data_IF_526646304032
#
_entry.id   IF_526646304032
#
_cell.length_a   1.000
_cell.length_b   1.000
_cell.length_c   1.000
_cell.angle_alpha   90.00
_cell.angle_beta   90.00
_cell.angle_gamma   90.00
#
_symmetry.space_group_name_H-M   'P 1'
#
loop_
_entity.id
_entity.type
_entity.pdbx_description
1 polymer ?
#
# COMPACT_ATOMS: atom_id res chain seq x y z
N UNK A 1 12.70 18.38 -27.41
CA UNK A 1 11.62 17.44 -26.94
C UNK A 1 12.79 16.57 -26.72
N UNK A 2 12.50 15.63 -25.11
CA UNK A 2 13.02 14.39 -24.60
C UNK A 2 12.89 13.49 -25.45
N UNK A 3 13.61 12.26 -25.63
CA UNK A 3 13.39 11.05 -26.37
C UNK A 3 12.74 10.05 -25.74
N UNK A 4 11.95 9.42 -26.70
CA UNK A 4 10.78 8.59 -25.50
C UNK A 4 11.68 7.28 -24.79
N UNK A 5 12.67 7.01 -25.25
CA UNK A 5 13.51 5.94 -24.27
C UNK A 5 13.81 6.80 -23.10
N UNK A 6 14.44 7.94 -23.18
CA UNK A 6 14.96 8.52 -22.13
C UNK A 6 14.08 8.85 -20.96
N UNK A 7 12.80 9.42 -21.47
CA UNK A 7 11.43 10.11 -21.01
C UNK A 7 11.40 8.40 -19.70
N UNK A 8 11.07 7.35 -20.69
CA UNK A 8 10.52 6.23 -19.44
C UNK A 8 11.79 6.00 -19.03
N UNK A 9 13.18 5.76 -18.93
CA UNK A 9 14.55 5.56 -18.59
C UNK A 9 14.91 6.50 -16.84
N UNK A 10 14.32 7.60 -17.22
CA UNK A 10 14.02 8.71 -16.35
C UNK A 10 12.75 8.34 -15.03
N UNK A 11 11.58 8.15 -15.91
CA UNK A 11 10.85 7.30 -15.13
C UNK A 11 10.89 6.65 -14.58
N UNK A 12 10.97 5.39 -14.67
CA UNK A 12 11.57 4.02 -13.86
C UNK A 12 13.04 4.57 -13.15
N UNK A 13 14.21 5.37 -13.33
CA UNK A 13 14.91 5.14 -12.49
C UNK A 13 14.41 6.27 -10.84
N UNK A 14 13.79 7.34 -11.92
CA UNK A 14 12.77 8.21 -10.07
C UNK A 14 11.66 7.06 -9.78
N UNK A 15 11.00 6.07 -10.11
CA UNK A 15 10.11 5.22 -9.39
C UNK A 15 11.13 4.34 -8.12
N UNK A 16 11.88 3.96 -8.98
CA UNK A 16 12.86 2.99 -8.20
C UNK A 16 13.31 3.71 -6.86
N UNK A 17 13.99 5.13 -7.69
CA UNK A 17 14.68 5.92 -6.17
C UNK A 17 13.69 6.43 -5.62
N UNK A 18 12.27 6.62 -5.80
CA UNK A 18 10.82 6.65 -4.59
C UNK A 18 10.64 5.66 -3.76
N UNK A 19 10.78 4.38 -4.51
CA UNK A 19 10.44 3.14 -3.89
C UNK A 19 11.33 2.54 -2.29
N UNK A 20 12.83 2.80 -2.92
CA UNK A 20 14.16 2.56 -2.21
C UNK A 20 13.61 3.87 -1.17
N UNK A 21 13.58 4.77 -1.00
CA UNK A 21 14.15 5.86 -0.51
C UNK A 21 12.88 6.23 0.63
N UNK A 22 11.80 5.63 0.03
CA UNK A 22 10.27 5.58 1.14
C UNK A 22 10.33 4.69 2.36
N UNK A 23 10.95 3.48 2.23
CA UNK A 23 11.41 2.88 3.49
C UNK A 23 12.22 3.39 4.34
N UNK A 24 12.85 4.17 4.12
CA UNK A 24 14.07 5.40 5.46
C UNK A 24 13.15 6.14 5.58
N UNK A 25 12.28 6.30 5.32
CA UNK A 25 11.28 7.64 5.38
C UNK A 25 9.95 7.41 6.07
N UNK A 26 9.72 5.74 6.48
CA UNK A 26 8.64 5.42 6.79
C UNK A 26 8.88 4.97 8.40
N UNK A 27 8.34 5.77 9.31
CA UNK A 27 8.54 5.54 10.74
C UNK A 27 9.10 3.99 11.12
N UNK A 28 10.12 3.56 11.68
CA UNK A 28 10.59 2.48 12.47
C UNK A 28 10.14 2.00 13.33
N UNK A 29 9.09 2.37 14.43
CA UNK A 29 8.63 1.84 15.33
C UNK A 29 7.71 3.12 16.09
N UNK A 30 5.97 2.36 15.75
CA UNK A 30 5.84 1.60 14.86
C UNK A 30 5.56 1.74 13.42
N UNK A 31 5.97 1.52 12.87
CA UNK A 31 5.08 1.35 11.10
C UNK A 31 4.34 1.82 11.10
N UNK A 32 4.07 2.52 9.63
CA UNK A 32 2.55 3.30 9.27
C UNK A 32 1.79 2.49 9.42
N UNK A 33 1.46 0.94 9.20
CA UNK A 33 0.23 -0.01 9.19
C UNK A 33 0.09 -0.17 11.01
N UNK A 34 1.38 -0.28 11.51
CA UNK A 34 1.23 -0.66 13.07
C UNK A 34 0.62 0.54 13.54
N UNK A 35 1.16 1.99 14.19
CA UNK A 35 0.73 2.92 13.84
C UNK A 35 -0.85 2.95 13.68
N UNK A 36 -1.48 2.59 12.75
CA UNK A 36 -3.11 2.25 12.48
C UNK A 36 -3.06 1.38 12.90
N UNK A 37 -2.88 0.21 13.18
CA UNK A 37 -3.20 -0.97 14.69
C UNK A 37 -3.38 -0.19 15.75
N UNK A 38 -2.68 0.78 16.11
CA UNK A 38 -2.69 0.67 17.74
C UNK A 38 -3.48 2.23 17.77
N UNK A 39 -3.58 2.90 16.88
CA UNK A 39 -4.64 4.07 16.42
C UNK A 39 -6.06 3.70 16.78
N UNK A 40 -6.36 2.42 16.05
CA UNK A 40 -7.55 1.56 15.47
C UNK A 40 -8.39 0.93 17.21
N UNK A 41 -6.96 0.40 17.74
CA UNK A 41 -7.06 -0.34 18.99
C UNK A 41 -7.32 0.91 20.28
N UNK A 42 -7.36 2.14 20.03
CA UNK A 42 -7.73 3.19 21.21
C UNK A 42 -6.03 3.31 21.91
N UNK A 43 -5.27 2.45 20.99
CA UNK A 43 -3.89 2.31 21.84
C UNK A 43 -2.94 4.13 22.20
N UNK A 44 -2.99 4.18 20.40
CA UNK A 44 -2.89 5.68 20.81
C UNK A 44 -3.55 6.99 19.76
N UNK A 45 -3.74 8.32 19.72
CA UNK A 45 -4.22 8.99 18.80
C UNK A 45 -3.16 9.27 17.90
N UNK A 46 -3.96 10.09 16.86
CA UNK A 46 -3.90 9.96 15.48
C UNK A 46 -2.33 10.34 14.98
N UNK A 47 -1.71 11.43 15.64
CA UNK A 47 -0.78 12.14 16.08
C UNK A 47 0.48 12.19 17.34
N UNK A 48 -0.66 10.93 17.97
CA UNK A 48 0.21 11.27 19.51
C UNK A 48 1.29 9.58 19.38
N UNK A 49 2.25 9.76 20.68
CA UNK A 49 3.41 8.78 20.63
C UNK A 49 2.51 7.06 20.51
N UNK A 50 3.48 6.09 20.72
CA UNK A 50 2.94 5.09 20.81
C UNK A 50 3.29 4.73 22.38
N UNK A 51 2.42 3.74 22.87
CA UNK A 51 2.35 3.22 24.31
C UNK A 51 3.71 2.32 24.37
N UNK A 52 4.66 2.53 25.49
CA UNK A 52 5.47 1.54 25.74
C UNK A 52 4.70 0.08 25.48
N UNK A 53 3.36 0.11 26.03
CA UNK A 53 3.32 -1.19 26.75
C UNK A 53 1.97 -1.89 25.16
N UNK A 54 1.98 -0.97 23.87
CA UNK A 54 1.15 -1.21 23.01
C UNK A 54 1.29 -2.81 22.26
N UNK A 55 0.24 -3.52 22.06
CA UNK A 55 1.14 -4.36 20.95
C UNK A 55 -0.15 -4.39 19.85
N UNK A 56 0.94 -3.98 18.45
CA UNK A 56 0.09 -3.60 17.84
C UNK A 56 -0.26 -5.28 16.92
N UNK A 57 0.75 -6.15 17.34
CA UNK A 57 0.11 -7.77 16.73
C UNK A 57 -1.03 -8.21 17.19
N UNK A 58 -1.77 -7.34 18.58
CA UNK A 58 -2.68 -7.51 18.80
C UNK A 58 -4.04 -7.76 18.25
N UNK A 59 -4.09 -6.86 16.98
CA UNK A 59 -4.98 -7.43 16.07
C UNK A 59 -5.02 -8.57 14.93
N UNK A 60 -6.41 -9.10 15.29
CA UNK A 60 -6.62 -10.09 14.79
C UNK A 60 -6.11 -11.52 15.75
N UNK A 61 -5.98 -11.24 16.79
CA UNK A 61 -5.05 -12.31 18.12
C UNK A 61 -6.35 -12.79 18.87
N UNK A 62 -7.53 -11.96 18.91
CA UNK A 62 -8.38 -12.02 19.83
C UNK A 62 -8.69 -11.60 20.94
N UNK A 63 -7.76 -10.80 20.97
CA UNK A 63 -7.63 -9.93 22.80
C UNK A 63 -8.19 -8.26 21.68
N UNK A 64 -8.07 -7.74 21.06
CA UNK A 64 -8.96 -7.27 20.10
C UNK A 64 -9.35 -7.29 18.62
N UNK A 65 -11.33 -6.80 18.97
CA UNK A 65 -11.84 -7.01 17.54
C UNK A 65 -12.25 -5.69 16.95
N UNK A 66 -11.22 -5.54 16.33
CA UNK A 66 -11.52 -4.39 14.98
C UNK A 66 -12.75 -4.40 13.58
N UNK A 67 -13.76 -4.35 14.01
CA UNK A 67 -14.54 -3.99 12.90
C UNK A 67 -14.26 -3.42 11.76
N UNK A 68 -13.71 -3.78 10.09
CA UNK A 68 -13.53 -2.68 9.33
C UNK A 68 -14.69 -1.70 9.02
N UNK A 69 -13.99 -0.16 8.86
CA UNK A 69 -15.17 0.18 8.21
C UNK A 69 -15.83 0.13 6.98
N UNK A 70 -15.74 -1.41 6.38
CA UNK A 70 -16.08 -1.81 5.14
C UNK A 70 -15.74 -3.21 5.53
N UNK A 71 -16.38 -3.83 6.20
CA UNK A 71 -16.20 -5.08 6.56
C UNK A 71 -16.10 -6.17 5.58
N UNK A 72 -17.35 -5.74 4.41
CA UNK A 72 -16.86 -6.86 3.22
C UNK A 72 -16.71 -6.42 2.33
N UNK A 73 -15.48 -5.46 2.48
CA UNK A 73 -14.20 -5.32 1.62
C UNK A 73 -12.89 -6.15 2.35
N UNK A 74 -13.06 -6.98 3.02
CA UNK A 74 -12.22 -7.72 3.24
C UNK A 74 -12.18 -9.07 2.55
N UNK A 75 -10.94 -9.44 2.43
CA UNK A 75 -11.03 -10.70 1.07
C UNK A 75 -11.30 -11.90 1.65
N UNK A 76 -12.51 -12.50 2.43
CA UNK A 76 -12.54 -12.95 3.74
C UNK A 76 -11.53 -13.65 4.42
N UNK A 77 -12.21 -13.73 5.62
CA UNK A 77 -10.94 -14.38 6.60
C UNK A 77 -9.98 -15.50 6.58
N UNK A 78 -10.84 -16.06 5.29
CA UNK A 78 -10.59 -17.76 4.73
C UNK A 78 -8.98 -17.89 4.29
N UNK A 79 -8.39 -16.47 3.69
CA UNK A 79 -7.44 -16.50 2.85
C UNK A 79 -6.50 -15.94 3.81
N UNK A 80 -6.52 -14.89 4.54
CA UNK A 80 -5.83 -13.99 5.36
C UNK A 80 -4.72 -13.34 4.84
N UNK A 81 -3.51 -13.70 5.03
CA UNK A 81 -2.69 -12.31 4.65
C UNK A 81 -2.08 -12.96 3.26
N UNK A 82 -2.50 -14.22 2.62
CA UNK A 82 -2.30 -14.39 1.43
C UNK A 82 -3.29 -13.76 0.54
N UNK A 83 -4.49 -13.45 1.05
CA UNK A 83 -5.29 -12.94 0.15
C UNK A 83 -5.20 -11.75 -0.22
N UNK A 84 -4.61 -10.99 1.03
CA UNK A 84 -4.19 -9.40 0.47
C UNK A 84 -2.96 -9.30 -0.52
N UNK A 85 -1.68 -10.35 -0.59
CA UNK A 85 -0.63 -10.24 -0.94
C UNK A 85 -1.46 -10.54 -2.98
N UNK A 86 -2.17 -11.86 -2.94
CA UNK A 86 -2.80 -11.89 -3.79
C UNK A 86 -3.34 -10.68 -4.54
N UNK A 87 -4.60 -10.05 -3.70
CA UNK A 87 -5.03 -8.66 -4.29
C UNK A 87 -4.10 -7.72 -4.67
N UNK A 88 -3.10 -7.38 -3.83
CA UNK A 88 -1.72 -6.06 -4.60
C UNK A 88 -1.16 -6.69 -5.59
N UNK A 89 -0.70 -7.51 -5.83
CA UNK A 89 -0.17 -8.33 -6.69
C UNK A 89 -1.29 -8.34 -8.76
N UNK A 90 -2.44 -8.90 -8.11
CA UNK A 90 -3.73 -8.70 -9.02
C UNK A 90 -4.24 -7.12 -9.33
N UNK A 91 -3.81 -6.59 -8.40
CA UNK A 91 -4.00 -5.04 -8.66
C UNK A 91 -3.26 -4.25 -9.51
N UNK A 92 -2.20 -4.50 -9.12
CA UNK A 92 -0.81 -4.09 -9.84
C UNK A 92 -1.10 -4.36 -11.20
N UNK A 93 -1.59 -5.43 -11.44
CA UNK A 93 -1.53 -6.24 -13.09
C UNK A 93 -3.15 -5.37 -13.53
N UNK A 94 -4.10 -5.57 -12.90
CA UNK A 94 -4.78 -4.74 -13.59
C UNK A 94 -4.46 -3.08 -13.90
N UNK A 95 -3.83 -2.69 -13.18
CA UNK A 95 -3.72 -1.25 -13.06
C UNK A 95 -2.68 -0.56 -13.98
N UNK A 96 -1.55 -2.05 -14.69
CA UNK A 96 -0.58 -2.05 -15.71
C UNK A 96 -1.23 -1.87 -16.54
N UNK A 97 -1.98 -2.77 -16.27
CA UNK A 97 -3.24 -3.42 -17.99
C UNK A 97 -3.69 -1.76 -18.53
N UNK A 98 -4.57 -1.61 -18.01
CA UNK A 98 -5.39 0.15 -17.51
C UNK A 98 -4.32 1.05 -18.20
N UNK A 99 -3.26 1.38 -17.44
CA UNK A 99 -2.01 2.73 -17.76
C UNK A 99 -1.55 2.06 -19.34
N UNK A 100 -1.17 1.09 -19.66
CA UNK A 100 -0.56 0.38 -20.63
C UNK A 100 -1.34 0.63 -22.05
N UNK A 101 -2.68 0.39 -21.61
CA UNK A 101 -3.96 0.03 -22.76
C UNK A 101 -4.40 1.44 -22.88
N UNK A 102 -4.26 2.39 -22.63
CA UNK A 102 -5.21 4.18 -22.28
C UNK A 102 -3.89 4.73 -22.80
N UNK A 103 -2.19 4.47 -22.80
CA UNK A 103 -1.57 5.17 -23.48
C UNK A 103 -1.31 4.18 -25.11
N UNK A 104 -1.47 3.28 -25.24
CA UNK A 104 -1.70 2.68 -26.30
C UNK A 104 -2.79 3.56 -27.25
N UNK A 105 -3.66 3.82 -26.76
CA UNK A 105 -4.93 4.40 -27.25
C UNK A 105 -4.38 5.75 -27.55
N UNK A 106 -4.07 6.46 -26.46
CA UNK A 106 -3.52 7.52 -27.01
C UNK A 106 -2.65 7.76 -28.36
N UNK A 107 -1.46 6.79 -28.21
CA UNK A 107 -0.27 6.54 -28.97
C UNK A 107 -1.25 6.36 -30.59
N UNK A 108 -2.41 5.19 -30.38
CA UNK A 108 -2.88 5.28 -31.62
C UNK A 108 -3.66 6.25 -32.41
N UNK A 109 -4.13 7.21 -31.79
CA UNK A 109 -4.78 8.32 -32.23
C UNK A 109 -3.92 9.07 -32.54
N UNK A 110 -3.02 9.95 -32.35
CA UNK A 110 -2.02 10.94 -33.27
C UNK A 110 -1.88 10.05 -34.65
N UNK A 111 -1.61 9.09 -35.08
CA UNK A 111 -1.53 8.96 -36.11
C UNK A 111 -2.75 9.40 -37.26
#
# INVERSE_FOLDING_TARGET
MMEMKSFIAVGIVLAIAIGVTAVFFASSDPDGLESTALFVQGGKTLTGPSPEDGDPEAVGSGTFAYAAPMPDYALGEELGSLGAIIAIIVGVLIAFALAFGAGKVVAASKQ
#
